data_IF_403149558096
#
_entry.id   IF_403149558096
#
_cell.length_a   1.000
_cell.length_b   1.000
_cell.length_c   1.000
_cell.angle_alpha   90.00
_cell.angle_beta   90.00
_cell.angle_gamma   90.00
#
_symmetry.space_group_name_H-M   'P 1'
#
loop_
_entity.id
_entity.type
_entity.pdbx_description
1 polymer ?
#
# COMPACT_ATOMS: atom_id res chain seq x y z
N UNK A 1 6.86 -28.75 17.13
CA UNK A 1 8.33 -28.59 18.03
C UNK A 1 8.87 -27.84 17.16
N UNK A 2 9.85 -26.80 17.82
CA UNK A 2 10.91 -26.08 17.33
C UNK A 2 12.39 -26.18 17.12
N UNK A 3 12.89 -27.02 18.22
CA UNK A 3 14.10 -27.71 18.86
C UNK A 3 13.72 -28.18 20.00
N UNK A 4 14.31 -29.61 20.05
CA UNK A 4 14.82 -30.43 21.53
C UNK A 4 16.45 -30.28 21.66
N UNK A 5 16.63 -30.19 23.34
CA UNK A 5 17.26 -30.27 23.96
C UNK A 5 17.39 -31.01 25.14
N UNK A 6 18.52 -31.36 25.73
CA UNK A 6 18.44 -32.25 27.12
C UNK A 6 19.56 -31.29 27.70
N UNK A 7 18.76 -31.04 29.23
CA UNK A 7 19.52 -31.07 30.43
C UNK A 7 19.55 -32.23 31.82
N UNK A 8 20.62 -32.19 32.50
CA UNK A 8 21.27 -33.64 33.35
C UNK A 8 21.51 -32.29 34.42
N UNK A 9 21.39 -33.40 35.37
CA UNK A 9 21.33 -33.08 36.90
C UNK A 9 21.20 -34.11 37.64
N UNK A 10 21.95 -34.14 38.74
CA UNK A 10 21.26 -35.01 40.11
C UNK A 10 19.60 -35.06 40.56
N UNK A 11 18.72 -36.09 41.36
CA UNK A 11 17.69 -35.91 41.84
C UNK A 11 17.61 -34.28 42.89
N UNK A 12 16.72 -33.53 43.19
CA UNK A 12 17.63 -32.87 44.09
C UNK A 12 17.83 -31.64 43.42
N UNK A 13 18.81 -31.69 42.80
CA UNK A 13 19.99 -30.31 41.83
C UNK A 13 18.50 -29.54 40.97
N UNK A 14 19.32 -28.23 41.34
CA UNK A 14 18.51 -27.15 40.73
C UNK A 14 19.74 -26.87 39.70
N UNK A 15 19.40 -26.71 38.15
CA UNK A 15 20.19 -26.15 37.41
C UNK A 15 19.42 -24.97 36.32
N UNK A 16 20.17 -24.22 36.00
CA UNK A 16 19.96 -23.22 35.25
C UNK A 16 19.23 -23.43 34.06
N UNK A 17 18.10 -23.27 33.30
CA UNK A 17 18.39 -23.38 32.02
C UNK A 17 18.40 -22.17 31.21
N UNK A 18 19.31 -22.53 30.34
CA UNK A 18 19.42 -21.35 29.14
C UNK A 18 18.92 -21.70 27.55
N UNK A 19 17.49 -21.56 27.35
CA UNK A 19 17.03 -21.87 26.16
C UNK A 19 18.27 -21.20 24.89
N UNK A 20 18.21 -22.34 24.09
CA UNK A 20 19.08 -21.83 22.50
C UNK A 20 17.87 -21.50 21.60
N UNK A 21 17.70 -20.38 21.23
CA UNK A 21 16.56 -19.45 20.50
C UNK A 21 17.35 -19.60 19.18
N UNK A 22 16.27 -20.60 18.46
CA UNK A 22 16.59 -20.69 16.85
C UNK A 22 16.69 -19.25 16.30
N UNK A 23 16.97 -18.99 14.96
CA UNK A 23 16.82 -17.74 14.17
C UNK A 23 15.58 -17.39 13.74
N UNK A 24 14.90 -16.33 13.88
CA UNK A 24 14.04 -15.45 13.84
C UNK A 24 12.79 -15.90 15.28
N UNK A 25 13.20 -16.67 15.71
CA UNK A 25 12.50 -16.45 17.20
C UNK A 25 13.20 -15.62 18.14
N UNK A 26 12.17 -15.36 19.30
CA UNK A 26 12.78 -14.65 20.09
C UNK A 26 11.60 -15.38 21.58
N UNK A 27 12.17 -15.48 23.16
CA UNK A 27 11.80 -15.94 23.99
C UNK A 27 9.96 -15.21 24.13
N UNK A 28 8.79 -15.67 24.86
CA UNK A 28 7.91 -15.63 25.69
C UNK A 28 8.59 -15.29 27.01
N UNK A 29 7.81 -14.12 27.52
CA UNK A 29 8.03 -14.22 29.10
C UNK A 29 7.53 -15.11 29.66
N UNK A 30 8.08 -15.03 30.55
CA UNK A 30 7.53 -16.36 31.63
C UNK A 30 8.24 -17.40 31.47
N UNK A 31 9.27 -17.69 30.41
CA UNK A 31 9.60 -18.76 30.41
C UNK A 31 10.77 -19.27 32.26
N UNK A 32 10.99 -20.81 32.24
CA UNK A 32 11.52 -20.94 33.43
C UNK A 32 12.77 -20.86 33.26
N UNK A 33 13.52 -20.04 34.43
CA UNK A 33 15.42 -20.09 34.28
C UNK A 33 15.51 -20.78 34.93
N UNK A 34 15.08 -22.01 35.69
CA UNK A 34 15.70 -23.37 36.31
C UNK A 34 15.05 -24.19 36.21
N UNK A 35 15.25 -25.40 36.88
CA UNK A 35 14.48 -26.45 36.76
C UNK A 35 15.26 -27.23 37.54
N UNK A 36 14.64 -28.11 38.76
CA UNK A 36 15.02 -28.99 39.38
C UNK A 36 14.23 -29.93 39.68
N UNK A 37 15.43 -30.87 39.76
CA UNK A 37 14.80 -32.19 38.99
C UNK A 37 14.10 -33.29 40.66
N UNK A 38 12.99 -33.76 40.09
CA UNK A 38 11.87 -34.29 41.14
C UNK A 38 12.45 -35.69 41.78
N UNK A 39 12.08 -36.17 42.91
CA UNK A 39 12.85 -37.42 43.38
C UNK A 39 12.00 -38.30 42.70
N UNK A 40 11.39 -38.61 41.86
CA UNK A 40 10.08 -39.56 41.44
C UNK A 40 9.96 -39.34 39.93
N UNK A 41 10.28 -38.37 39.67
CA UNK A 41 11.15 -37.97 37.82
C UNK A 41 11.20 -39.07 37.20
N UNK A 42 10.71 -39.17 35.61
CA UNK A 42 11.15 -40.21 34.66
C UNK A 42 11.42 -39.10 33.52
N UNK A 43 12.46 -39.74 32.95
CA UNK A 43 12.71 -38.95 31.38
C UNK A 43 11.37 -38.40 30.82
N UNK A 44 10.40 -38.91 31.00
CA UNK A 44 8.63 -38.63 30.49
C UNK A 44 8.39 -37.23 31.37
N UNK A 45 8.31 -37.62 32.44
CA UNK A 45 7.64 -36.65 33.11
C UNK A 45 8.62 -35.34 33.52
N UNK A 46 10.24 -35.48 33.62
CA UNK A 46 11.08 -34.40 33.62
C UNK A 46 11.34 -33.46 32.38
N UNK A 47 9.93 -32.62 32.13
CA UNK A 47 10.02 -31.53 30.86
C UNK A 47 10.10 -30.49 30.76
N UNK A 48 10.94 -29.72 30.30
CA UNK A 48 10.94 -28.13 30.51
C UNK A 48 10.45 -27.64 29.72
N UNK A 49 9.55 -26.82 29.13
CA UNK A 49 8.97 -26.20 27.94
C UNK A 49 9.37 -25.49 27.72
N UNK A 50 9.99 -24.63 26.90
CA UNK A 50 10.28 -23.23 26.57
C UNK A 50 9.43 -22.45 25.33
N UNK A 51 8.56 -21.37 25.61
CA UNK A 51 7.71 -20.88 24.96
C UNK A 51 8.25 -20.01 23.91
N UNK A 52 8.66 -19.98 22.56
CA UNK A 52 9.00 -19.14 21.72
C UNK A 52 7.56 -18.32 21.17
N UNK A 53 8.13 -17.30 20.28
CA UNK A 53 7.21 -16.70 19.14
C UNK A 53 7.68 -16.86 18.09
N UNK A 54 7.64 -15.56 16.71
CA UNK A 54 7.96 -15.70 15.95
C UNK A 54 8.22 -13.98 16.27
N UNK A 55 10.00 -13.76 15.07
CA UNK A 55 10.26 -12.63 15.30
C UNK A 55 9.37 -11.99 13.48
N UNK A 56 8.95 -10.48 14.38
CA UNK A 56 8.54 -9.70 12.91
C UNK A 56 8.90 -8.57 12.43
N UNK A 57 8.80 -8.52 10.92
CA UNK A 57 9.58 -7.33 10.79
C UNK A 57 8.32 -6.02 10.23
N UNK A 58 8.56 -4.80 9.75
CA UNK A 58 7.75 -3.94 9.54
C UNK A 58 8.21 -4.01 8.13
N UNK A 59 6.88 -4.53 6.75
CA UNK A 59 7.73 -3.89 5.66
C UNK A 59 6.53 -3.08 4.76
N UNK A 60 6.92 -2.27 3.66
CA UNK A 60 5.73 -1.48 2.88
C UNK A 60 6.58 -1.93 1.89
N UNK A 61 5.21 -1.53 1.10
CA UNK A 61 4.83 -1.35 -0.86
C UNK A 61 4.38 -0.05 -0.63
N UNK A 62 4.74 0.46 -2.22
CA UNK A 62 4.00 1.53 -2.45
C UNK A 62 3.42 1.42 -3.69
N UNK A 63 2.24 1.97 -3.82
CA UNK A 63 1.70 2.77 -5.09
C UNK A 63 1.23 3.62 -5.45
N UNK A 64 1.04 3.83 -7.12
CA UNK A 64 1.04 5.38 -7.59
C UNK A 64 0.18 5.19 -8.10
N UNK A 65 -1.10 6.39 -7.83
CA UNK A 65 -2.28 5.93 -8.34
C UNK A 65 -2.69 7.31 -9.74
N UNK A 66 -2.63 7.07 -10.58
CA UNK A 66 -2.42 8.33 -11.35
C UNK A 66 -3.86 8.71 -12.50
N UNK A 67 -4.24 10.07 -12.40
CA UNK A 67 -5.60 10.69 -13.34
C UNK A 67 -5.14 10.98 -14.31
N UNK A 68 -5.33 10.77 -15.25
CA UNK A 68 -5.14 11.53 -16.42
C UNK A 68 -6.14 12.35 -16.59
N UNK A 69 -6.42 13.72 -17.19
CA UNK A 69 -7.44 14.61 -18.06
C UNK A 69 -7.10 14.59 -19.63
N UNK A 70 -7.79 14.41 -20.40
CA UNK A 70 -8.07 13.96 -21.95
C UNK A 70 -8.57 15.43 -21.95
N UNK A 71 -7.82 16.54 -22.75
CA UNK A 71 -8.71 17.48 -23.60
C UNK A 71 -8.69 17.19 -25.19
N UNK A 72 -10.17 16.65 -25.36
CA UNK A 72 -10.56 16.29 -27.06
C UNK A 72 -11.64 17.19 -27.57
N UNK A 73 -11.22 17.66 -29.06
CA UNK A 73 -12.23 17.72 -29.97
C UNK A 73 -13.34 17.32 -30.38
N UNK A 74 -14.60 17.37 -30.86
CA UNK A 74 -15.71 16.90 -31.25
C UNK A 74 -15.41 15.73 -31.98
N UNK A 75 -14.47 15.63 -32.81
CA UNK A 75 -13.99 14.71 -33.60
C UNK A 75 -13.23 13.28 -32.95
N UNK A 76 -12.85 13.55 -31.36
CA UNK A 76 -12.35 12.67 -30.45
C UNK A 76 -10.45 13.21 -30.43
N UNK A 77 -10.01 14.28 -31.73
CA UNK A 77 -8.61 14.15 -31.66
C UNK A 77 -8.21 15.04 -30.44
N UNK A 78 -7.38 14.24 -29.72
CA UNK A 78 -6.32 14.78 -28.84
C UNK A 78 -5.69 16.15 -28.98
N UNK A 79 -6.20 16.89 -27.85
CA UNK A 79 -5.96 18.59 -27.66
C UNK A 79 -5.04 19.01 -27.38
N UNK A 80 -5.22 18.16 -26.10
CA UNK A 80 -4.02 18.95 -24.54
C UNK A 80 -4.18 17.10 -23.58
N UNK A 81 -3.14 17.60 -22.65
CA UNK A 81 -3.44 16.11 -21.43
C UNK A 81 -2.92 17.32 -20.19
N UNK A 82 -3.20 16.75 -19.31
CA UNK A 82 -2.84 16.74 -17.63
C UNK A 82 -2.80 15.81 -16.63
N UNK A 83 -2.00 14.92 -16.40
CA UNK A 83 -1.56 14.28 -15.57
C UNK A 83 -1.78 14.56 -13.90
N UNK A 84 -2.22 14.04 -13.20
CA UNK A 84 -1.78 14.08 -11.01
C UNK A 84 -1.49 12.27 -11.04
N UNK A 85 -1.01 12.75 -9.72
CA UNK A 85 -0.29 11.39 -9.30
C UNK A 85 -0.12 11.31 -8.24
N UNK A 86 -0.38 10.77 -7.30
CA UNK A 86 -1.03 10.11 -5.81
C UNK A 86 0.03 9.01 -5.28
N UNK A 87 0.77 9.40 -4.81
CA UNK A 87 1.77 8.09 -4.10
C UNK A 87 1.27 7.38 -2.82
N UNK A 88 1.37 6.14 -2.76
CA UNK A 88 0.40 5.61 -1.46
C UNK A 88 1.98 4.40 -0.77
N UNK A 89 1.82 4.70 0.32
CA UNK A 89 2.60 3.78 1.43
C UNK A 89 2.10 2.78 1.75
N UNK A 90 2.13 1.34 1.82
CA UNK A 90 1.09 0.49 2.61
C UNK A 90 1.84 -0.41 3.54
N UNK A 91 2.06 -0.15 4.72
CA UNK A 91 3.04 -1.01 5.53
C UNK A 91 1.95 -2.38 5.79
N UNK A 92 3.39 -3.28 6.03
CA UNK A 92 3.11 -4.79 5.99
C UNK A 92 3.82 -5.59 7.13
N UNK A 93 3.12 -6.83 7.41
CA UNK A 93 3.81 -7.16 9.05
C UNK A 93 4.91 -8.69 8.81
N UNK A 94 6.02 -8.72 8.04
CA UNK A 94 6.39 -9.95 7.57
C UNK A 94 6.78 -10.85 9.37
N UNK A 95 6.42 -12.06 8.73
CA UNK A 95 6.62 -13.26 9.69
C UNK A 95 7.96 -13.56 9.18
N UNK A 96 9.25 -13.61 10.17
CA UNK A 96 10.57 -13.69 9.45
C UNK A 96 10.87 -15.67 9.47
N UNK A 97 10.06 -16.37 9.97
CA UNK A 97 10.07 -17.74 10.35
C UNK A 97 9.17 -18.43 8.99
N UNK A 98 7.64 -17.51 8.74
CA UNK A 98 7.40 -18.37 7.46
C UNK A 98 7.47 -17.73 6.39
N UNK A 99 8.00 -16.42 6.49
CA UNK A 99 8.12 -15.26 5.42
C UNK A 99 6.42 -14.31 4.77
N UNK A 100 5.59 -15.33 5.25
CA UNK A 100 4.48 -14.56 5.00
C UNK A 100 4.42 -12.91 5.12
N UNK A 101 3.92 -12.18 4.60
CA UNK A 101 3.45 -10.93 4.69
C UNK A 101 1.62 -10.70 4.57
N UNK A 102 1.73 -9.98 6.16
CA UNK A 102 0.10 -9.71 6.26
C UNK A 102 -0.01 -8.03 5.99
N UNK A 103 -0.66 -7.80 4.92
CA UNK A 103 -0.51 -6.21 4.10
C UNK A 103 -1.45 -5.54 5.38
N UNK A 104 -1.55 -4.02 5.73
CA UNK A 104 -2.61 -3.57 6.68
C UNK A 104 -3.61 -2.65 5.95
N UNK A 105 -4.37 -3.14 6.86
CA UNK A 105 -6.00 -2.99 5.37
C UNK A 105 -6.16 -1.11 5.97
N UNK A 106 -5.28 -0.64 6.79
CA UNK A 106 -6.04 0.93 7.27
C UNK A 106 -4.53 2.19 6.24
N UNK A 107 -4.84 1.65 5.48
CA UNK A 107 -3.93 3.03 4.19
C UNK A 107 -5.56 3.66 3.72
N UNK A 108 -4.77 5.64 4.15
CA UNK A 108 -5.16 6.50 4.25
C UNK A 108 -5.91 6.52 2.94
N UNK A 109 -7.33 6.85 2.41
CA UNK A 109 -7.49 7.83 1.11
C UNK A 109 -6.68 8.72 0.77
N UNK A 110 -6.32 9.11 -0.85
CA UNK A 110 -6.16 10.05 -0.71
C UNK A 110 -6.69 11.39 -1.78
N UNK A 111 -7.18 12.35 -2.33
CA UNK A 111 -7.56 12.62 -3.01
C UNK A 111 -7.10 13.79 -4.42
N UNK A 112 -7.10 13.90 -5.64
CA UNK A 112 -6.78 14.49 -6.31
C UNK A 112 -7.70 16.11 -6.21
N UNK A 113 -6.82 16.79 -6.43
CA UNK A 113 -7.37 18.44 -6.72
C UNK A 113 -8.16 18.92 -7.95
N UNK A 114 -9.42 19.61 -8.09
CA UNK A 114 -9.96 20.09 -8.47
C UNK A 114 -8.75 20.55 -9.99
N UNK A 115 -9.61 20.36 -11.19
CA UNK A 115 -8.86 20.93 -12.21
C UNK A 115 -9.66 21.91 -12.90
N UNK A 116 -9.54 22.97 -13.29
CA UNK A 116 -9.58 24.16 -14.03
C UNK A 116 -9.41 23.38 -15.45
N UNK A 117 -10.50 23.76 -16.02
CA UNK A 117 -10.41 23.21 -17.81
C UNK A 117 -9.67 24.82 -18.22
N UNK A 118 -8.81 24.65 -19.06
CA UNK A 118 -8.23 26.25 -20.02
C UNK A 118 -9.40 26.70 -20.79
N UNK A 119 -8.61 27.88 -20.86
CA UNK A 119 -9.71 28.36 -21.55
C UNK A 119 -9.44 28.11 -23.49
N UNK A 120 -9.98 28.28 -24.44
CA UNK A 120 -9.65 27.55 -25.63
C UNK A 120 -10.62 28.84 -26.49
N UNK A 121 -9.71 29.90 -26.82
CA UNK A 121 -10.41 30.67 -28.29
C UNK A 121 -11.14 30.02 -28.83
N UNK A 122 -12.08 30.37 -29.01
CA UNK A 122 -13.34 29.75 -30.08
C UNK A 122 -14.40 28.35 -29.91
N UNK A 123 -14.01 27.70 -28.57
CA UNK A 123 -14.57 26.80 -28.23
C UNK A 123 -14.51 27.21 -27.26
N UNK A 124 -16.14 26.12 -26.28
CA UNK A 124 -16.64 26.18 -25.23
C UNK A 124 -16.32 24.33 -24.70
N UNK A 125 -16.05 24.14 -23.48
CA UNK A 125 -15.56 22.84 -23.00
C UNK A 125 -16.91 22.22 -22.43
N UNK A 126 -16.96 21.01 -22.62
CA UNK A 126 -18.24 20.19 -22.01
C UNK A 126 -18.59 20.48 -20.63
N UNK A 127 -17.52 20.67 -19.86
CA UNK A 127 -16.95 21.18 -18.51
C UNK A 127 -15.93 21.79 -18.42
N UNK A 128 -16.28 22.97 -17.41
CA UNK A 128 -15.79 23.98 -16.92
C UNK A 128 -14.60 23.54 -15.74
N UNK A 129 -14.73 22.48 -14.76
CA UNK A 129 -14.04 21.94 -13.92
C UNK A 129 -14.11 20.27 -14.71
N UNK A 130 -13.21 19.63 -13.77
CA UNK A 130 -12.99 18.35 -13.52
C UNK A 130 -12.90 18.45 -12.47
N UNK A 131 -13.50 17.58 -11.18
CA UNK A 131 -14.15 17.82 -9.55
C UNK A 131 -12.85 17.22 -8.89
N UNK A 132 -12.67 17.27 -8.21
CA UNK A 132 -12.14 16.55 -7.61
C UNK A 132 -12.18 15.25 -6.89
N UNK A 133 -11.56 14.27 -6.65
CA UNK A 133 -11.63 12.83 -6.42
C UNK A 133 -11.15 11.68 -5.60
N UNK A 134 -11.77 11.14 -4.40
CA UNK A 134 -10.56 10.18 -3.59
C UNK A 134 -10.32 9.23 -4.12
N UNK A 135 -8.95 8.66 -3.46
CA UNK A 135 -9.01 7.11 -4.73
C UNK A 135 -8.08 6.66 -3.02
N UNK A 136 -8.31 5.33 -3.17
CA UNK A 136 -7.55 4.38 -2.57
C UNK A 136 -6.45 3.55 -2.92
N UNK A 137 -5.67 3.16 -1.86
CA UNK A 137 -4.13 1.85 -2.43
C UNK A 137 -4.21 1.77 -3.81
N UNK A 138 -5.84 0.99 -4.08
CA UNK A 138 -5.98 -0.18 -4.88
C UNK A 138 -6.85 0.41 -6.41
N UNK A 139 -6.63 1.99 -5.68
CA UNK A 139 -7.41 2.61 -7.43
C UNK A 139 -6.55 2.31 -8.36
N UNK A 140 -7.49 1.66 -9.52
CA UNK A 140 -6.33 1.69 -10.88
C UNK A 140 -5.96 3.04 -11.56
N UNK A 141 -4.85 3.46 -12.42
CA UNK A 141 -5.44 4.53 -12.94
C UNK A 141 -6.30 5.01 -13.59
N UNK A 142 -6.43 5.72 -14.10
CA UNK A 142 -7.76 6.40 -14.99
C UNK A 142 -7.72 7.70 -15.88
N UNK A 143 -8.81 7.70 -16.77
CA UNK A 143 -8.64 8.83 -17.15
C UNK A 143 -9.95 9.59 -17.52
N UNK A 144 -9.78 10.63 -17.31
CA UNK A 144 -11.47 11.71 -17.45
C UNK A 144 -10.80 12.33 -18.88
N UNK A 145 -12.24 12.72 -19.86
CA UNK A 145 -12.66 13.57 -20.67
C UNK A 145 -13.24 14.10 -20.97
N UNK A 146 -12.23 15.40 -21.65
CA UNK A 146 -13.17 17.09 -20.96
C UNK A 146 -13.14 17.62 -22.48
N UNK A 147 -14.36 17.52 -23.27
CA UNK A 147 -14.60 17.83 -24.43
C UNK A 147 -14.81 19.07 -25.14
N UNK A 148 -14.00 19.96 -25.83
CA UNK A 148 -14.34 21.28 -26.86
C UNK A 148 -14.91 20.87 -28.14
N UNK A 149 -16.08 21.84 -27.65
CA UNK A 149 -17.16 22.45 -28.67
C UNK A 149 -16.77 23.35 -29.57
N UNK A 150 -17.00 23.37 -30.66
CA UNK A 150 -16.51 24.74 -31.16
C UNK A 150 -17.43 25.58 -31.08
N UNK A 151 -17.21 27.04 -31.84
CA UNK A 151 -18.00 28.35 -31.32
C UNK A 151 -18.56 28.45 -32.62
N UNK A 152 -19.75 28.68 -32.85
CA UNK A 152 -20.38 29.14 -33.73
C UNK A 152 -19.95 30.66 -34.30
N UNK A 153 -19.48 31.18 -35.67
CA UNK A 153 -18.59 32.43 -36.08
C UNK A 153 -19.46 32.67 -36.95
N UNK A 154 -19.78 33.61 -37.56
CA UNK A 154 -20.22 34.89 -38.73
C UNK A 154 -19.87 35.46 -39.31
N UNK A 155 -19.22 35.40 -40.26
CA UNK A 155 -18.21 36.27 -41.23
C UNK A 155 -19.41 37.17 -42.60
N UNK A 156 -18.94 38.91 -42.85
CA UNK A 156 -19.75 39.21 -43.88
C UNK A 156 -19.06 39.21 -44.94
N UNK A 157 -20.04 38.80 -46.03
CA UNK A 157 -18.87 39.52 -47.45
C UNK A 157 -19.56 40.68 -47.67
N UNK A 158 -18.50 41.24 -48.07
CA UNK A 158 -18.82 42.79 -49.01
C UNK A 158 -18.45 42.22 -50.66
N UNK A 159 -19.18 43.03 -51.41
CA UNK A 159 -19.10 43.52 -52.96
C UNK A 159 -18.45 44.67 -53.26
N UNK A 160 -18.01 44.71 -54.03
CA UNK A 160 -16.97 46.01 -54.36
C UNK A 160 -17.21 46.11 -56.01
N UNK A 161 -18.11 47.33 -56.49
CA UNK A 161 -17.81 47.44 -57.88
C UNK A 161 -16.59 48.26 -58.11
N UNK A 162 -16.06 47.60 -59.10
CA UNK A 162 -14.34 48.04 -59.54
C UNK A 162 -14.40 49.14 -60.81
N UNK A 163 -16.00 49.03 -61.74
CA UNK A 163 -16.23 49.90 -63.10
C UNK A 163 -16.32 51.46 -62.82
N UNK A 164 -15.28 52.17 -62.55
CA UNK A 164 -15.34 53.62 -62.79
C UNK A 164 -14.51 54.18 -64.09
#
# INVERSE_FOLDING_TARGET
EVKQGSISGKTGETVKVTPEVPENYEEVGGNPTDYTFPENGTDESNVVTIHLKHKHETVTRDNVVTRTIEYRDEKGNLLDTKSQSLTFTQPGNKDLVTGQVTWSTDVPSQSFDEVKTPEKAGYTPDKAVVPSETVTFDTKDYTETVVYKANEQTGRVVYVDDDN
#
